data_IF_208726073942
#
_entry.id   IF_208726073942
#
_cell.length_a   1.000
_cell.length_b   1.000
_cell.length_c   1.000
_cell.angle_alpha   90.00
_cell.angle_beta   90.00
_cell.angle_gamma   90.00
#
_symmetry.space_group_name_H-M   'P 1'
#
loop_
_entity.id
_entity.type
_entity.pdbx_description
1 polymer ?
#
# COMPACT_ATOMS: atom_id res chain seq x y z
N UNK A 1 -17.79 -2.52 -20.95
CA UNK A 1 -17.74 -3.06 -19.65
C UNK A 1 -18.41 -1.92 -18.58
N UNK A 2 -19.12 -2.66 -17.42
CA UNK A 2 -20.02 -2.04 -16.79
C UNK A 2 -19.30 -1.29 -15.74
N UNK A 3 -19.33 0.06 -15.35
CA UNK A 3 -18.72 0.86 -14.93
C UNK A 3 -18.42 0.72 -13.38
N UNK A 4 -19.24 -0.23 -12.38
CA UNK A 4 -19.70 -1.09 -11.52
C UNK A 4 -18.15 -1.90 -11.59
N UNK A 5 -17.94 -2.59 -12.74
CA UNK A 5 -17.62 -3.80 -12.83
C UNK A 5 -16.12 -3.28 -13.11
N UNK A 6 -15.88 -2.05 -13.64
CA UNK A 6 -14.53 -1.35 -14.19
C UNK A 6 -13.74 -0.68 -12.31
N UNK A 7 -14.68 -0.06 -11.87
CA UNK A 7 -14.27 0.32 -10.70
C UNK A 7 -13.89 -0.79 -9.92
N UNK A 8 -14.49 -2.09 -9.55
CA UNK A 8 -14.13 -3.31 -8.99
C UNK A 8 -12.78 -3.76 -9.46
N UNK A 9 -12.74 -3.85 -10.69
CA UNK A 9 -10.98 -3.89 -11.32
C UNK A 9 -9.80 -2.92 -10.62
N UNK A 10 -10.73 -1.87 -11.10
CA UNK A 10 -9.41 -0.96 -10.45
C UNK A 10 -9.31 -0.63 -8.59
N UNK A 11 -9.97 -1.21 -8.10
CA UNK A 11 -9.78 -0.82 -6.63
C UNK A 11 -8.63 -2.24 -6.32
N UNK A 12 -9.19 -3.25 -7.03
CA UNK A 12 -8.34 -4.64 -7.04
C UNK A 12 -6.53 -4.13 -7.38
N UNK A 13 -6.76 -3.52 -8.36
CA UNK A 13 -4.81 -2.97 -8.97
C UNK A 13 -4.57 -2.08 -8.02
N UNK A 14 -5.36 -1.45 -7.59
CA UNK A 14 -4.92 0.25 -6.42
C UNK A 14 -4.52 -1.09 -5.26
N UNK A 15 -5.17 -2.06 -4.79
CA UNK A 15 -4.58 -3.04 -3.76
C UNK A 15 -3.22 -3.51 -4.06
N UNK A 16 -2.96 -4.20 -5.01
CA UNK A 16 -1.86 -4.83 -5.37
C UNK A 16 -0.85 -3.81 -5.60
N UNK A 17 -1.11 -2.83 -6.34
CA UNK A 17 0.17 -1.74 -6.11
C UNK A 17 0.58 -1.01 -5.58
N UNK A 18 -0.17 -0.91 -4.32
CA UNK A 18 -0.30 -0.09 -2.78
C UNK A 18 0.70 -1.46 -1.96
N UNK A 19 0.60 -2.88 -2.44
CA UNK A 19 1.11 -3.89 -2.03
C UNK A 19 2.70 -4.34 -2.25
N UNK A 20 3.07 -3.74 -3.19
CA UNK A 20 4.59 -3.68 -4.28
C UNK A 20 4.93 -2.60 -3.28
N UNK A 21 4.24 -1.61 -3.32
CA UNK A 21 5.05 0.02 -2.78
C UNK A 21 5.55 -0.62 -1.50
N UNK A 22 4.79 -1.29 -0.89
CA UNK A 22 4.83 -1.00 0.79
C UNK A 22 6.28 -2.45 0.60
N UNK A 23 6.41 -3.63 -0.17
CA UNK A 23 7.37 -4.03 -0.18
C UNK A 23 8.61 -3.76 -0.84
N UNK A 24 8.65 -2.47 -1.66
CA UNK A 24 9.80 -1.54 -2.19
C UNK A 24 10.02 -0.75 -0.82
N UNK A 25 9.47 -0.06 -0.10
CA UNK A 25 9.39 0.94 1.11
C UNK A 25 10.23 -0.05 2.27
N UNK A 26 9.90 -0.85 1.91
CA UNK A 26 10.87 -1.95 3.10
C UNK A 26 12.19 -2.39 2.93
N UNK A 27 12.56 -2.29 2.02
CA UNK A 27 13.68 -2.42 1.42
C UNK A 27 14.50 -0.94 1.74
N UNK A 28 13.92 0.21 1.38
CA UNK A 28 14.58 1.29 1.52
C UNK A 28 14.13 1.55 3.02
N UNK A 29 13.56 0.79 4.18
CA UNK A 29 13.65 0.94 5.76
C UNK A 29 14.91 0.78 5.66
N UNK A 30 15.07 -0.35 5.19
CA UNK A 30 16.54 -1.56 5.60
C UNK A 30 17.03 -0.54 5.34
N UNK A 31 18.03 -0.31 4.17
CA UNK A 31 18.67 0.70 3.58
C UNK A 31 19.11 1.54 4.37
N UNK A 32 18.07 2.91 4.65
CA UNK A 32 18.10 3.42 5.49
C UNK A 32 18.56 3.34 7.04
N UNK A 33 18.53 2.10 7.73
CA UNK A 33 19.04 1.56 8.89
C UNK A 33 20.47 1.25 9.14
N UNK A 34 20.77 0.66 7.26
CA UNK A 34 22.41 0.63 7.07
C UNK A 34 23.22 1.66 6.71
N UNK A 35 22.11 3.01 6.75
CA UNK A 35 23.33 3.97 6.86
C UNK A 35 22.98 4.72 8.29
N UNK A 36 22.36 4.00 8.72
CA UNK A 36 22.32 5.25 10.28
C UNK A 36 20.91 5.96 10.05
N UNK A 37 20.15 6.29 9.51
CA UNK A 37 19.27 6.97 9.21
C UNK A 37 17.98 6.75 10.02
N UNK A 38 18.14 6.65 11.34
CA UNK A 38 17.24 6.00 11.82
C UNK A 38 15.59 6.54 11.89
N UNK A 39 15.81 8.27 11.86
CA UNK A 39 14.63 9.10 11.80
C UNK A 39 13.61 8.41 9.94
N UNK A 40 14.34 8.66 9.09
CA UNK A 40 14.01 8.45 7.56
C UNK A 40 13.45 7.14 7.67
N UNK A 41 14.25 5.84 8.40
CA UNK A 41 13.65 4.50 8.55
C UNK A 41 12.30 4.64 9.18
N UNK A 42 12.15 5.68 9.93
CA UNK A 42 10.49 5.38 11.03
C UNK A 42 9.57 6.08 10.24
N UNK A 43 10.02 6.98 9.40
CA UNK A 43 8.99 7.87 8.50
C UNK A 43 8.53 6.86 6.98
N UNK A 44 9.47 5.75 6.90
CA UNK A 44 9.33 5.22 5.86
C UNK A 44 8.21 4.14 6.08
N UNK A 45 8.51 3.58 7.52
CA UNK A 45 7.50 2.46 8.28
C UNK A 45 6.32 2.71 8.41
N UNK A 46 6.11 4.41 8.76
CA UNK A 46 4.91 4.68 9.17
C UNK A 46 4.12 4.92 7.79
N UNK A 47 4.96 5.63 6.74
CA UNK A 47 4.13 5.53 5.51
C UNK A 47 3.59 3.68 4.59
N UNK A 48 4.41 2.56 5.08
CA UNK A 48 3.96 1.35 5.01
C UNK A 48 2.75 1.14 5.90
N UNK A 49 3.12 1.62 6.94
CA UNK A 49 1.81 1.52 7.52
C UNK A 49 0.23 2.29 7.19
N UNK A 50 0.45 3.12 6.71
CA UNK A 50 -0.61 4.19 5.97
C UNK A 50 -0.83 3.45 4.54
N UNK A 51 -0.38 2.98 3.89
CA UNK A 51 -0.68 2.21 2.83
C UNK A 51 -1.13 0.74 3.12
N UNK A 52 -0.97 -0.01 4.18
CA UNK A 52 -1.77 -1.43 5.03
C UNK A 52 -3.04 -0.11 5.44
N UNK A 53 -3.22 0.24 6.28
CA UNK A 53 -4.61 1.43 5.93
C UNK A 53 -5.42 1.27 5.35
N UNK A 54 -4.97 2.16 4.05
CA UNK A 54 -5.65 2.18 3.04
C UNK A 54 -5.85 1.00 2.28
N UNK A 55 -5.25 -0.07 2.41
CA UNK A 55 -5.03 -1.24 2.03
C UNK A 55 -6.64 -2.14 2.70
N UNK A 56 -6.61 -1.67 3.80
CA UNK A 56 -7.50 -2.46 4.70
C UNK A 56 -9.24 -1.76 4.35
N UNK A 57 -8.98 -0.52 4.14
CA UNK A 57 -10.14 0.25 3.29
C UNK A 57 -10.88 0.03 1.84
N UNK A 58 -9.89 -0.61 1.08
CA UNK A 58 -10.05 -0.51 -0.42
C UNK A 58 -10.69 -2.10 -0.24
N UNK A 59 -9.82 -2.98 0.18
CA UNK A 59 -10.77 -4.36 0.42
C UNK A 59 -12.13 -4.18 1.05
N UNK A 60 -12.70 -3.37 1.90
CA UNK A 60 -13.92 -3.40 2.20
C UNK A 60 -14.84 -2.78 0.94
N UNK A 61 -14.36 -1.85 0.39
CA UNK A 61 -15.16 -1.01 -1.19
C UNK A 61 -14.89 -2.05 -1.81
N UNK A 62 -14.23 -3.31 -2.47
CA UNK A 62 -13.87 -4.00 -3.67
C UNK A 62 -14.93 -5.06 -2.85
N UNK A 63 -15.27 -5.59 -1.43
CA UNK A 63 -16.19 -6.50 -1.00
C UNK A 63 -18.00 -5.99 -1.35
N UNK A 64 -18.11 -4.75 -1.07
CA UNK A 64 -18.94 -3.98 -1.32
C UNK A 64 -19.49 -3.73 -2.89
N UNK A 65 -18.64 -3.56 -3.88
CA UNK A 65 -18.98 -3.06 -5.24
C UNK A 65 -18.91 -4.51 -6.15
N UNK A 66 -18.39 -5.59 -5.14
CA UNK A 66 -18.71 -7.11 -5.72
C UNK A 66 -20.24 -7.53 -6.19
#
# INVERSE_FOLDING_TARGET
>A
MDERKKLSVMIEHWIEHNDEHMEEYKKWANKAEELGLKSVRKEIEEAIGSLSQSNRHLKRALKEAA
#
